data_IF_596417065180
#
_entry.id   IF_596417065180
#
_cell.length_a   1.000
_cell.length_b   1.000
_cell.length_c   1.000
_cell.angle_alpha   90.00
_cell.angle_beta   90.00
_cell.angle_gamma   90.00
#
_symmetry.space_group_name_H-M   'P 1'
#
loop_
_entity.id
_entity.type
_entity.pdbx_description
1 polymer ?
#
# COMPACT_ATOMS: atom_id res chain seq x y z
N UNK A 1 -22.68 20.40 -8.97
CA UNK A 1 -21.32 20.26 -8.67
C UNK A 1 -20.89 19.22 -7.78
N UNK A 2 -19.58 18.78 -7.98
CA UNK A 2 -19.02 18.10 -7.50
C UNK A 2 -18.22 18.60 -5.82
N UNK A 3 -18.71 17.55 -4.51
CA UNK A 3 -17.88 17.78 -3.99
C UNK A 3 -16.37 17.85 -3.71
N UNK A 4 -15.63 18.97 -3.29
CA UNK A 4 -14.29 18.42 -3.02
C UNK A 4 -13.79 19.02 -2.08
N UNK A 5 -14.45 19.05 -1.17
CA UNK A 5 -13.73 19.38 0.09
C UNK A 5 -14.26 18.38 1.30
N UNK A 6 -13.62 17.63 1.60
CA UNK A 6 -13.88 16.69 2.62
C UNK A 6 -12.97 16.97 4.15
N UNK A 7 -13.87 16.30 4.81
CA UNK A 7 -12.98 16.18 6.28
C UNK A 7 -12.69 14.54 6.43
N UNK A 8 -11.64 15.06 7.35
CA UNK A 8 -11.04 13.46 7.61
C UNK A 8 -11.97 12.01 8.10
N UNK A 9 -12.80 12.66 9.03
CA UNK A 9 -13.78 11.32 9.12
C UNK A 9 -14.35 10.82 7.81
N UNK A 10 -14.51 11.92 6.99
CA UNK A 10 -15.65 11.54 5.48
C UNK A 10 -14.64 10.68 4.99
N UNK A 11 -13.18 11.31 5.20
CA UNK A 11 -12.44 10.19 3.69
C UNK A 11 -11.78 8.77 4.50
N UNK A 12 -12.24 8.88 5.71
CA UNK A 12 -11.91 7.67 6.26
C UNK A 12 -13.20 6.58 6.82
N UNK A 13 -14.31 6.88 5.85
CA UNK A 13 -15.33 6.03 5.87
C UNK A 13 -15.05 4.42 4.97
N UNK A 14 -15.37 3.51 5.79
CA UNK A 14 -15.91 2.18 5.50
C UNK A 14 -17.07 2.01 4.78
N UNK A 15 -17.50 1.14 3.93
CA UNK A 15 -18.55 0.77 3.65
C UNK A 15 -19.39 -0.18 4.91
N UNK A 16 -20.51 0.14 4.96
CA UNK A 16 -21.04 -0.54 6.00
C UNK A 16 -21.44 -1.91 5.88
N UNK A 17 -21.82 -2.09 5.08
CA UNK A 17 -22.53 -3.33 4.56
C UNK A 17 -21.40 -4.88 3.96
N UNK A 18 -19.94 -4.50 3.99
CA UNK A 18 -19.20 -5.39 3.56
C UNK A 18 -19.01 -6.86 4.54
N UNK A 19 -19.61 -7.65 3.95
CA UNK A 19 -19.06 -9.28 4.03
C UNK A 19 -17.64 -9.13 4.74
N UNK A 20 -17.05 -9.64 5.74
CA UNK A 20 -15.88 -9.91 6.04
C UNK A 20 -14.97 -10.63 4.77
N UNK A 21 -13.58 -10.16 4.50
CA UNK A 21 -12.54 -11.10 3.91
C UNK A 21 -11.73 -11.57 4.97
N UNK A 22 -11.98 -13.02 4.85
CA UNK A 22 -11.06 -13.68 6.23
C UNK A 22 -10.44 -15.01 5.12
N UNK A 23 -9.25 -14.93 5.98
CA UNK A 23 -8.19 -16.21 5.30
C UNK A 23 -7.63 -16.73 6.54
N UNK A 24 -7.94 -18.12 6.62
CA UNK A 24 -6.78 -18.71 7.31
C UNK A 24 -7.32 -18.19 8.95
N UNK A 25 -8.53 -17.43 8.89
CA UNK A 25 -8.96 -16.90 10.43
C UNK A 25 -8.35 -16.41 10.47
N UNK A 26 -8.01 -15.19 9.99
CA UNK A 26 -7.26 -13.75 10.08
C UNK A 26 -8.11 -12.85 9.08
N UNK A 27 -8.91 -11.77 9.76
CA UNK A 27 -9.72 -10.50 8.86
C UNK A 27 -8.63 -10.05 8.37
N UNK A 28 -8.79 -10.51 6.81
CA UNK A 28 -7.99 -9.64 5.70
C UNK A 28 -8.79 -7.76 5.45
N UNK A 29 -7.40 -7.67 4.77
CA UNK A 29 -7.58 -5.95 3.93
C UNK A 29 -9.18 -5.73 3.48
N UNK A 30 -9.87 -4.72 3.89
CA UNK A 30 -11.42 -4.64 3.31
C UNK A 30 -12.40 -5.96 3.63
N UNK A 31 -13.03 -5.89 2.03
CA UNK A 31 -14.07 -7.13 2.14
C UNK A 31 -14.74 -6.80 0.83
N UNK A 32 -16.16 -7.68 0.97
CA UNK A 32 -16.97 -8.00 -0.11
C UNK A 32 -18.37 -7.13 0.08
N UNK A 33 -18.90 -6.87 -1.16
CA UNK A 33 -20.21 -6.47 -1.56
C UNK A 33 -21.36 -7.48 -1.25
N UNK A 34 -22.36 -7.52 -1.98
CA UNK A 34 -23.35 -8.73 -2.08
C UNK A 34 -23.48 -9.80 -3.03
N UNK A 35 -23.24 -8.55 -4.08
CA UNK A 35 -22.27 -9.13 -5.56
C UNK A 35 -20.96 -9.65 -5.58
N UNK A 36 -20.45 -9.83 -4.86
CA UNK A 36 -19.05 -10.19 -4.56
C UNK A 36 -17.87 -9.75 -5.04
N UNK A 37 -17.80 -8.22 -5.20
CA UNK A 37 -17.28 -7.50 -5.70
C UNK A 37 -15.96 -6.50 -4.46
N UNK A 38 -14.87 -7.03 -4.34
CA UNK A 38 -14.13 -6.55 -3.19
C UNK A 38 -14.13 -4.69 -3.51
N UNK A 39 -13.96 -4.35 -1.91
CA UNK A 39 -13.82 -3.30 -1.58
C UNK A 39 -12.74 -2.96 -0.91
N UNK A 40 -11.80 -2.37 -1.19
CA UNK A 40 -10.36 -1.78 0.10
C UNK A 40 -10.97 -0.94 0.78
N UNK A 41 -10.66 -0.87 2.21
CA UNK A 41 -11.28 -0.24 3.42
C UNK A 41 -10.75 1.35 3.13
N UNK A 42 -11.95 2.11 3.82
CA UNK A 42 -12.06 3.68 3.86
C UNK A 42 -12.21 4.25 2.06
N UNK A 43 -13.01 3.42 1.76
CA UNK A 43 -13.23 3.66 -0.27
C UNK A 43 -14.45 4.16 -0.16
N UNK A 44 -15.63 3.95 0.59
CA UNK A 44 -17.26 4.76 0.54
C UNK A 44 -17.02 6.15 0.58
N UNK A 45 -15.81 6.85 0.70
CA UNK A 45 -15.81 8.57 0.68
C UNK A 45 -14.56 8.97 -1.06
N UNK A 46 -13.71 8.04 0.10
CA UNK A 46 -11.99 8.66 -0.59
C UNK A 46 -12.02 7.91 -2.53
N UNK A 47 -12.69 6.88 -2.51
CA UNK A 47 -12.86 6.54 -4.01
C UNK A 47 -13.51 7.58 -5.05
N UNK A 48 -14.60 7.87 -5.04
CA UNK A 48 -15.35 8.97 -5.61
C UNK A 48 -14.42 10.70 -5.04
N UNK A 49 -14.10 10.97 -4.02
CA UNK A 49 -13.22 11.82 -4.18
C UNK A 49 -11.95 11.95 -4.56
N UNK A 50 -11.34 10.92 -5.35
CA UNK A 50 -10.00 10.88 -6.07
C UNK A 50 -10.79 11.42 -7.79
N UNK A 51 -11.85 10.66 -7.80
CA UNK A 51 -12.16 10.85 -8.93
C UNK A 51 -12.89 12.31 -9.28
N UNK A 52 -13.54 12.77 -8.07
CA UNK A 52 -13.88 14.40 -8.34
C UNK A 52 -12.62 15.07 -8.38
N UNK A 53 -11.87 14.60 -7.66
CA UNK A 53 -10.33 15.77 -7.53
C UNK A 53 -9.48 15.79 -9.52
N UNK A 54 -9.71 14.32 -9.79
CA UNK A 54 -9.14 14.09 -11.34
C UNK A 54 -10.13 14.63 -12.12
N UNK A 55 -11.13 14.66 -11.99
CA UNK A 55 -12.49 15.58 -12.96
C UNK A 55 -12.09 16.78 -12.88
N UNK A 56 -11.52 17.74 -11.59
CA UNK A 56 -11.46 19.13 -11.49
C UNK A 56 -10.43 19.36 -11.91
N UNK A 57 -9.07 18.47 -12.00
CA UNK A 57 -7.57 18.87 -12.48
C UNK A 57 -7.72 18.95 -14.26
N UNK A 58 -8.90 17.72 -14.72
CA UNK A 58 -9.16 17.95 -16.36
C UNK A 58 -10.03 19.31 -16.46
N UNK A 59 -11.14 19.69 -15.97
CA UNK A 59 -11.59 21.12 -16.06
C UNK A 59 -10.61 22.21 -16.38
N UNK A 60 -9.75 22.33 -15.18
CA UNK A 60 -8.56 23.37 -15.14
C UNK A 60 -7.58 23.35 -16.07
N UNK A 61 -8.04 21.78 -17.00
CA UNK A 61 -6.77 21.57 -18.29
C UNK A 61 -5.48 21.66 -17.91
N UNK A 62 -5.74 20.90 -16.88
CA UNK A 62 -4.65 20.02 -15.85
C UNK A 62 -5.12 18.24 -16.34
N UNK A 63 -3.65 17.40 -16.03
CA UNK A 63 -3.45 15.96 -16.65
C UNK A 63 -3.21 15.02 -15.41
N UNK A 64 -3.89 14.32 -14.32
CA UNK A 64 -2.89 13.63 -13.90
C UNK A 64 -1.52 12.80 -14.59
N UNK A 65 -0.46 12.94 -13.61
CA UNK A 65 0.56 12.32 -14.31
C UNK A 65 0.61 10.91 -14.34
N UNK A 66 0.67 9.99 -14.90
CA UNK A 66 0.68 8.44 -14.61
C UNK A 66 1.82 7.74 -13.71
N UNK A 67 1.44 8.42 -12.81
CA UNK A 67 2.99 7.45 -11.52
C UNK A 67 2.48 5.92 -10.75
N UNK A 68 2.76 5.17 -11.95
CA UNK A 68 3.01 3.90 -12.09
C UNK A 68 4.53 2.95 -12.12
N UNK A 69 4.53 1.91 -12.29
CA UNK A 69 5.61 1.01 -11.75
C UNK A 69 6.30 1.18 -13.47
N UNK A 70 6.04 1.63 -14.47
CA UNK A 70 6.21 1.89 -15.35
C UNK A 70 7.85 3.22 -15.37
N UNK A 71 7.32 3.94 -14.65
CA UNK A 71 8.68 4.50 -13.97
C UNK A 71 9.80 3.99 -13.20
N UNK A 72 9.74 2.71 -12.82
CA UNK A 72 10.94 2.09 -12.81
C UNK A 72 11.79 1.68 -14.13
N UNK A 73 12.85 1.56 -13.61
CA UNK A 73 14.03 1.15 -14.79
C UNK A 73 14.61 -0.35 -13.99
N UNK A 74 15.16 -1.36 -15.15
CA UNK A 74 15.88 -2.53 -14.87
C UNK A 74 15.31 -3.66 -14.64
N UNK A 75 15.46 -4.49 -14.79
CA UNK A 75 14.99 -6.32 -14.25
C UNK A 75 15.18 -6.62 -13.04
N UNK A 76 13.89 -7.12 -12.10
CA UNK A 76 13.73 -7.34 -10.86
C UNK A 76 14.22 -8.77 -10.84
N UNK A 77 15.11 -9.32 -10.04
CA UNK A 77 15.78 -10.70 -9.96
C UNK A 77 15.14 -11.25 -8.47
N UNK A 78 14.33 -12.42 -8.49
CA UNK A 78 14.27 -13.20 -9.31
C UNK A 78 13.01 -12.38 -10.34
N UNK A 79 13.11 -12.99 -11.79
CA UNK A 79 11.78 -12.69 -12.62
C UNK A 79 10.55 -13.84 -12.13
N UNK A 80 9.16 -13.53 -12.26
CA UNK A 80 8.55 -14.39 -12.63
C UNK A 80 9.00 -16.26 -12.95
N UNK A 81 9.24 -16.10 -14.03
CA UNK A 81 10.23 -17.30 -14.90
C UNK A 81 10.86 -17.81 -13.87
N UNK A 82 11.74 -17.03 -13.45
CA UNK A 82 12.99 -17.73 -12.34
C UNK A 82 12.48 -17.99 -11.34
N UNK A 83 11.37 -17.17 -10.57
CA UNK A 83 11.02 -18.02 -9.14
C UNK A 83 10.14 -19.13 -9.05
N UNK A 84 9.44 -19.33 -10.84
CA UNK A 84 9.02 -20.59 -11.04
C UNK A 84 9.54 -21.72 -11.15
N UNK A 85 10.89 -21.57 -11.80
CA UNK A 85 11.82 -22.49 -11.34
C UNK A 85 12.10 -22.82 -10.62
N UNK A 86 12.88 -22.06 -9.51
CA UNK A 86 13.31 -21.94 -7.80
C UNK A 86 12.37 -22.95 -7.10
N UNK A 87 11.00 -22.35 -7.35
CA UNK A 87 9.45 -23.08 -6.86
C UNK A 87 9.94 -24.58 -6.71
N UNK A 88 9.89 -25.08 -8.44
CA UNK A 88 9.37 -26.34 -8.49
C UNK A 88 11.23 -27.22 -8.24
N UNK A 89 12.18 -26.65 -7.83
CA UNK A 89 13.31 -27.11 -7.42
C UNK A 89 13.52 -27.12 -6.01
N UNK A 90 12.24 -26.98 -5.11
CA UNK A 90 12.39 -26.79 -4.11
C UNK A 90 12.95 -25.37 -3.29
N UNK A 91 13.36 -24.86 -3.48
CA UNK A 91 14.49 -23.31 -3.49
C UNK A 91 13.43 -22.60 -2.92
N UNK A 92 12.37 -22.79 -2.04
CA UNK A 92 11.13 -21.92 -2.33
C UNK A 92 11.56 -20.63 -1.19
N UNK A 93 12.64 -20.92 -0.65
CA UNK A 93 13.32 -19.61 0.72
C UNK A 93 13.47 -18.33 -0.19
N UNK A 94 13.76 -17.84 -1.60
CA UNK A 94 13.93 -16.64 -1.58
C UNK A 94 12.35 -16.53 -1.81
N UNK A 95 10.68 -16.86 -1.90
CA UNK A 95 9.96 -16.52 -2.40
C UNK A 95 8.83 -16.02 -0.90
N UNK A 96 9.75 -16.93 0.17
CA UNK A 96 9.20 -16.48 1.23
C UNK A 96 9.72 -15.54 1.97
N UNK A 97 11.05 -15.75 1.67
CA UNK A 97 11.82 -14.01 2.17
C UNK A 97 11.28 -12.75 1.71
N UNK A 98 10.93 -13.07 0.36
CA UNK A 98 9.94 -11.70 -0.40
C UNK A 98 8.98 -11.35 0.36
N UNK A 99 8.30 -12.18 0.64
CA UNK A 99 6.87 -12.07 1.04
C UNK A 99 6.86 -11.20 2.25
N UNK A 100 8.35 -12.10 3.50
CA UNK A 100 8.45 -11.56 4.72
C UNK A 100 9.07 -10.44 4.96
N UNK A 101 9.83 -10.06 3.72
CA UNK A 101 10.58 -8.48 3.96
C UNK A 101 9.30 -7.68 3.08
N UNK A 102 8.37 -7.95 2.00
CA UNK A 102 7.41 -7.14 1.52
C UNK A 102 6.48 -6.70 2.97
N UNK A 103 5.69 -7.81 3.74
CA UNK A 103 5.34 -7.27 4.92
C UNK A 103 5.91 -6.68 5.58
N UNK A 104 6.62 -7.01 6.21
CA UNK A 104 7.68 -5.86 7.10
C UNK A 104 7.89 -4.49 6.59
N UNK A 105 7.94 -4.49 5.56
CA UNK A 105 7.71 -2.61 4.77
C UNK A 105 6.96 -2.57 5.01
N UNK A 106 5.79 -3.00 4.69
CA UNK A 106 4.34 -2.41 4.62
C UNK A 106 4.27 -2.10 5.94
N UNK A 107 4.37 -3.00 6.77
CA UNK A 107 4.15 -2.92 8.27
C UNK A 107 5.04 -1.13 8.96
N UNK A 108 5.81 -0.77 8.19
CA UNK A 108 6.41 0.54 8.58
C UNK A 108 5.58 1.72 8.09
N UNK A 109 4.85 1.21 7.04
CA UNK A 109 3.86 2.88 6.04
C UNK A 109 2.84 2.91 7.16
N UNK A 110 2.64 2.48 8.02
CA UNK A 110 1.37 2.73 9.78
C UNK A 110 2.32 4.35 10.29
N UNK A 111 3.26 4.52 10.15
CA UNK A 111 3.60 5.81 10.62
C UNK A 111 3.30 6.97 10.06
N UNK A 112 2.90 7.01 8.76
CA UNK A 112 2.55 8.26 7.53
C UNK A 112 1.06 8.25 8.66
N UNK A 113 0.19 7.53 9.22
CA UNK A 113 -0.84 7.86 9.89
C UNK A 113 -0.62 8.99 11.36
N UNK A 114 0.55 8.65 11.88
CA UNK A 114 1.09 9.11 13.10
C UNK A 114 2.11 10.85 12.77
N UNK A 115 2.97 10.69 11.52
CA UNK A 115 3.34 11.61 11.62
C UNK A 115 2.64 13.23 11.35
N UNK A 116 3.35 13.99 11.84
CA UNK A 116 2.63 15.73 11.88
C UNK A 116 2.74 15.87 10.28
N UNK A 117 1.74 15.94 9.46
CA UNK A 117 2.32 16.71 7.84
C UNK A 117 1.86 18.14 8.19
N UNK A 118 2.77 19.35 7.37
CA UNK A 118 2.42 20.44 8.25
C UNK A 118 1.81 21.36 6.53
N UNK A 119 1.12 21.96 6.98
CA UNK A 119 0.33 22.84 6.20
C UNK A 119 0.82 23.33 4.90
N UNK A 120 0.37 23.12 3.78
CA UNK A 120 0.73 23.20 2.18
C UNK A 120 0.37 24.59 1.91
N UNK A 121 -0.83 25.25 2.29
CA UNK A 121 -1.05 26.30 1.37
C UNK A 121 -0.08 27.42 1.64
N UNK A 122 0.58 27.94 2.41
CA UNK A 122 1.54 29.17 2.85
C UNK A 122 2.78 28.79 1.84
N UNK A 123 2.98 27.32 1.18
CA UNK A 123 4.16 26.98 0.17
C UNK A 123 3.75 26.95 -1.14
N UNK A 124 2.41 27.15 -1.77
CA UNK A 124 1.66 26.89 -3.07
C UNK A 124 0.85 28.27 -3.46
N UNK A 125 1.26 28.81 -4.12
CA UNK A 125 0.43 29.89 -4.85
C UNK A 125 -0.98 29.72 -5.10
N UNK A 126 -1.68 28.40 -5.72
CA UNK A 126 -2.81 28.42 -5.76
C UNK A 126 -3.46 27.75 -4.65
N UNK A 127 -4.56 27.95 -4.67
CA UNK A 127 -5.68 27.77 -3.50
C UNK A 127 -5.68 25.77 -3.80
N UNK A 128 -5.78 25.04 -2.58
CA UNK A 128 -5.28 23.71 -2.96
C UNK A 128 -6.00 23.82 -1.96
N UNK A 129 -7.33 24.23 -1.60
CA UNK A 129 -8.42 23.93 -0.54
C UNK A 129 -8.81 23.00 -1.44
N UNK A 130 -9.58 22.97 -2.73
CA UNK A 130 -10.17 21.96 -3.59
C UNK A 130 -9.26 20.89 -4.49
N UNK A 131 -8.50 21.13 -3.97
CA UNK A 131 -7.29 19.88 -4.69
C UNK A 131 -7.32 18.78 -3.45
N UNK A 132 -6.88 17.44 -4.17
CA UNK A 132 -6.03 16.23 -3.37
C UNK A 132 -5.06 16.34 -2.51
N UNK A 133 -4.38 16.95 -3.31
CA UNK A 133 -3.13 17.28 -2.31
C UNK A 133 -3.06 18.37 -0.92
N UNK A 134 -4.44 19.44 -0.91
CA UNK A 134 -4.91 20.00 0.65
C UNK A 134 -5.52 19.03 1.41
N UNK A 135 -5.51 17.72 1.30
CA UNK A 135 -6.00 16.71 1.71
C UNK A 135 -5.32 16.05 2.24
N UNK A 136 -3.92 16.17 2.35
CA UNK A 136 -3.11 14.94 2.56
C UNK A 136 -3.20 15.28 3.87
N UNK A 137 -2.71 15.50 4.67
CA UNK A 137 -2.94 16.40 6.38
C UNK A 137 -4.13 15.82 6.77
N UNK A 138 -5.30 15.89 5.81
CA UNK A 138 -6.45 15.68 6.57
C UNK A 138 -7.03 14.52 6.38
N UNK A 139 -6.79 13.46 6.23
CA UNK A 139 -7.10 12.10 5.90
C UNK A 139 -6.94 10.94 5.02
N UNK A 140 -6.06 11.50 3.96
CA UNK A 140 -5.14 11.00 2.65
C UNK A 140 -3.82 10.03 3.62
N UNK A 141 -3.14 10.59 4.19
CA UNK A 141 -1.80 10.10 5.18
C UNK A 141 -2.13 9.45 5.84
N UNK A 142 -3.03 9.51 6.59
CA UNK A 142 -4.09 9.04 7.85
C UNK A 142 -4.50 6.99 6.97
N UNK A 143 -5.10 7.66 6.34
CA UNK A 143 -6.03 5.93 5.69
C UNK A 143 -4.63 5.31 5.05
N UNK A 144 -3.69 5.71 4.27
CA UNK A 144 -2.92 5.00 3.47
C UNK A 144 -2.07 4.78 4.75
N UNK A 145 -1.54 5.58 5.70
CA UNK A 145 -0.69 4.62 6.79
C UNK A 145 -1.50 3.28 7.75
N UNK A 146 -2.79 3.71 7.78
CA UNK A 146 -3.72 2.28 8.21
C UNK A 146 -4.10 1.39 7.64
N UNK A 147 -3.85 1.62 5.86
CA UNK A 147 -3.82 0.75 4.93
C UNK A 147 -2.46 -0.33 4.56
N UNK A 148 -1.49 0.18 4.73
CA UNK A 148 -0.28 -0.12 5.08
C UNK A 148 -0.05 -1.50 6.41
N UNK A 149 -0.14 -1.00 7.39
CA UNK A 149 0.09 -1.44 8.62
C UNK A 149 -1.07 -1.87 10.06
N UNK A 150 -2.30 -1.03 9.78
CA UNK A 150 -3.21 -0.99 10.32
C UNK A 150 -3.56 -0.59 11.53
N UNK A 151 -4.78 -0.54 11.94
CA UNK A 151 -4.86 0.59 12.74
C UNK A 151 -4.97 -0.35 14.50
N UNK A 152 -4.14 -0.15 15.42
CA UNK A 152 -4.16 0.17 16.81
C UNK A 152 -5.60 -0.04 17.31
N UNK A 153 -6.19 -1.15 17.42
CA UNK A 153 -7.62 -1.04 18.00
C UNK A 153 -6.86 -2.06 19.89
N UNK A 154 -7.06 -0.73 21.03
CA UNK A 154 -6.58 -1.71 22.40
C UNK A 154 -7.33 -2.78 22.60
N UNK A 155 -8.88 -2.51 22.47
CA UNK A 155 -9.98 -3.76 22.56
C UNK A 155 -10.15 -4.83 21.93
N UNK A 156 -9.10 -4.70 20.88
CA UNK A 156 -9.02 -5.85 19.47
C UNK A 156 -7.55 -6.76 19.95
N UNK A 157 -6.26 -6.00 20.93
CA UNK A 157 -5.03 -6.79 21.60
C UNK A 157 -4.46 -6.55 19.71
N UNK A 158 -3.12 -7.32 20.07
CA UNK A 158 -2.06 -6.80 18.95
C UNK A 158 -2.51 -7.99 17.39
N UNK A 159 -3.75 -8.31 17.83
CA UNK A 159 -4.17 -9.52 16.60
C UNK A 159 -5.45 -9.28 15.94
N UNK A 160 -6.54 -8.78 16.53
CA UNK A 160 -7.74 -8.17 16.64
C UNK A 160 -8.55 -6.90 15.32
N UNK A 161 -6.99 -5.85 15.32
CA UNK A 161 -7.53 -5.13 14.05
C UNK A 161 -7.97 -5.82 12.71
N UNK A 162 -8.95 -5.22 12.01
CA UNK A 162 -8.92 -5.68 10.42
C UNK A 162 -7.77 -5.88 9.91
N UNK A 163 -6.99 -6.59 9.27
CA UNK A 163 -5.85 -7.30 8.12
C UNK A 163 -5.60 -5.92 7.61
N UNK A 164 -3.77 -4.73 7.28
CA UNK A 164 -3.69 -4.11 6.74
C UNK A 164 -2.52 -5.09 5.43
N UNK A 165 -2.01 -4.61 4.45
CA UNK A 165 -1.24 -5.28 3.85
C UNK A 165 -0.33 -5.83 4.30
N UNK A 166 0.20 -5.16 5.27
CA UNK A 166 1.53 -6.37 6.01
C UNK A 166 1.07 -7.65 6.01
N UNK A 167 -0.05 -7.91 7.01
CA UNK A 167 -0.69 -9.20 7.41
C UNK A 167 -0.93 -9.77 6.37
N UNK A 168 -1.73 -9.32 4.84
CA UNK A 168 -1.92 -10.29 3.52
C UNK A 168 -0.56 -11.00 3.22
N UNK A 169 0.33 -10.01 3.20
CA UNK A 169 1.71 -10.56 2.84
C UNK A 169 2.24 -11.67 3.79
N UNK A 170 1.86 -12.12 5.01
CA UNK A 170 1.97 -13.05 5.91
C UNK A 170 1.17 -13.91 5.80
N UNK A 171 -0.31 -13.54 5.41
CA UNK A 171 -1.35 -14.93 5.11
C UNK A 171 -0.86 -15.32 3.13
N UNK A 172 -0.52 -15.18 2.50
CA UNK A 172 -0.30 -15.45 1.20
C UNK A 172 0.34 -16.20 1.62
N UNK A 173 1.87 -15.39 2.10
CA UNK A 173 2.94 -16.95 2.56
C UNK A 173 2.52 -17.71 3.38
N UNK A 174 2.11 -17.62 4.40
CA UNK A 174 1.52 -19.21 5.12
C UNK A 174 0.95 -20.02 4.78
N UNK A 175 -0.08 -19.39 3.56
CA UNK A 175 -0.95 -20.34 2.53
C UNK A 175 -0.32 -21.01 1.89
N UNK A 176 0.77 -20.11 1.02
CA UNK A 176 1.65 -20.97 0.12
C UNK A 176 3.07 -22.43 0.55
N UNK A 177 3.41 -22.02 1.85
CA UNK A 177 4.13 -22.73 2.54
C UNK A 177 3.57 -23.45 3.34
N UNK A 178 3.01 -22.67 4.68
CA UNK A 178 2.49 -23.48 5.72
C UNK A 178 3.39 -22.24 7.03
N UNK A 179 2.62 -21.77 7.44
CA UNK A 179 3.25 -21.22 8.78
C UNK A 179 4.48 -21.32 9.61
N UNK A 180 5.95 -20.68 9.63
CA UNK A 180 6.82 -21.11 10.20
C UNK A 180 8.11 -22.02 8.86
N UNK A 181 7.22 -21.91 7.86
CA UNK A 181 7.84 -23.14 6.71
C UNK A 181 9.81 -22.61 6.61
N UNK A 182 9.90 -21.10 6.54
CA UNK A 182 11.52 -21.08 6.78
C UNK A 182 11.65 -20.19 8.15
N UNK A 183 12.52 -19.66 8.43
CA UNK A 183 12.92 -18.52 9.37
C UNK A 183 12.88 -17.55 8.86
N UNK A 184 12.50 -16.36 10.13
CA UNK A 184 12.38 -14.79 9.87
C UNK A 184 13.15 -14.28 8.89
N UNK A 185 13.28 -13.03 8.34
CA UNK A 185 13.93 -12.35 7.78
C UNK A 185 13.73 -10.60 7.71
N UNK A 186 15.49 -9.76 8.01
CA UNK A 186 14.89 -8.86 8.49
C UNK A 186 14.52 -8.11 6.94
N UNK A 187 14.12 -6.91 6.75
CA UNK A 187 13.87 -6.22 5.72
C UNK A 187 15.67 -5.89 5.52
N UNK A 188 16.27 -5.32 4.52
CA UNK A 188 17.27 -4.18 4.40
C UNK A 188 17.17 -3.06 5.29
N UNK A 189 18.50 -2.57 5.94
CA UNK A 189 18.37 -1.31 6.78
C UNK A 189 17.76 -0.29 5.80
N UNK A 190 17.94 -0.21 4.46
CA UNK A 190 17.74 1.10 3.62
C UNK A 190 16.77 0.59 2.11
N UNK A 191 16.00 0.98 2.16
CA UNK A 191 15.07 0.49 0.86
C UNK A 191 14.97 1.95 0.47
N UNK A 192 15.38 3.03 1.11
CA UNK A 192 14.84 4.55 0.22
C UNK A 192 16.59 4.97 -0.41
N UNK A 193 15.67 6.26 -1.36
CA UNK A 193 17.25 6.82 -2.05
C UNK A 193 18.22 6.59 -0.97
N UNK A 194 19.88 6.68 -1.31
CA UNK A 194 20.49 6.87 -1.27
C UNK A 194 21.20 8.11 -0.64
N UNK A 195 19.94 9.14 -0.97
CA UNK A 195 20.66 10.13 -0.57
C UNK A 195 20.27 11.22 0.11
N UNK A 196 19.77 10.36 1.59
CA UNK A 196 19.41 10.79 2.50
C UNK A 196 20.17 12.46 3.47
N UNK A 197 19.48 13.55 3.48
CA UNK A 197 20.23 14.27 3.93
C UNK A 197 20.82 15.18 2.84
N UNK A 198 20.86 15.07 1.46
CA UNK A 198 21.27 15.96 0.52
C UNK A 198 19.60 16.67 0.31
N UNK A 199 20.07 18.24 0.31
CA UNK A 199 18.74 19.15 -0.12
C UNK A 199 19.36 19.40 -1.95
N UNK A 200 18.30 19.23 -2.66
CA UNK A 200 18.34 19.48 -4.17
C UNK A 200 17.45 20.63 -4.65
N UNK A 201 17.04 21.36 -4.11
CA UNK A 201 15.86 22.52 -3.92
C UNK A 201 16.32 23.75 -2.86
N UNK A 202 17.55 24.14 -2.24
CA UNK A 202 17.75 24.97 -1.57
C UNK A 202 16.95 26.40 -1.00
N UNK A 203 16.32 26.77 -2.34
CA UNK A 203 15.44 27.67 -2.46
C UNK A 203 13.66 27.42 -1.68
N UNK A 204 13.45 25.98 -1.65
CA UNK A 204 12.26 25.67 -0.67
C UNK A 204 12.72 25.73 0.44
N UNK A 205 11.93 26.20 1.82
CA UNK A 205 11.96 25.31 3.15
C UNK A 205 12.19 24.43 3.69
N UNK A 206 12.82 24.10 4.44
CA UNK A 206 13.64 22.76 4.38
C UNK A 206 12.52 21.82 4.86
N UNK A 207 11.41 21.90 5.82
CA UNK A 207 10.84 20.99 6.04
C UNK A 207 9.50 20.91 4.80
N UNK A 208 9.12 21.99 3.85
CA UNK A 208 8.50 21.42 2.32
C UNK A 208 9.13 20.28 1.41
N UNK A 209 10.38 20.19 1.44
CA UNK A 209 11.80 20.01 0.73
C UNK A 209 11.92 18.51 0.94
N UNK A 210 12.04 18.48 2.85
CA UNK A 210 11.87 17.33 3.33
C UNK A 210 11.11 16.26 3.12
N UNK A 211 9.34 16.64 3.25
CA UNK A 211 8.23 16.64 2.95
C UNK A 211 8.22 15.53 1.61
N UNK A 212 8.47 16.83 0.29
CA UNK A 212 8.15 16.53 -0.72
C UNK A 212 9.66 14.94 -1.41
N UNK A 213 10.59 15.10 -0.57
CA UNK A 213 11.25 13.78 -0.55
C UNK A 213 11.16 12.53 0.05
N UNK A 214 10.25 12.88 1.16
CA UNK A 214 9.04 11.88 2.07
C UNK A 214 8.20 11.29 1.04
N UNK A 215 7.53 11.98 0.19
CA UNK A 215 6.51 11.76 -0.41
C UNK A 215 6.90 10.69 -1.82
N UNK A 216 8.08 11.43 -2.08
CA UNK A 216 8.55 10.86 -3.79
C UNK A 216 9.19 9.48 -3.42
N UNK A 217 9.53 9.04 -1.95
CA UNK A 217 10.78 7.98 -2.09
C UNK A 217 9.36 7.06 -1.76
N UNK A 218 8.44 7.56 -1.07
CA UNK A 218 6.84 7.07 -0.61
C UNK A 218 6.57 6.31 -2.14
N UNK A 219 6.39 7.58 -2.83
CA UNK A 219 5.97 7.03 -4.15
C UNK A 219 6.81 5.71 -5.36
N UNK A 220 7.81 5.79 -4.77
CA UNK A 220 9.19 4.79 -5.43
C UNK A 220 8.86 3.54 -4.41
N UNK A 221 8.56 3.47 -3.27
CA UNK A 221 7.89 2.55 -2.47
C UNK A 221 6.64 1.53 -3.58
N UNK A 222 5.68 2.23 -3.04
CA UNK A 222 4.67 1.77 -3.84
C UNK A 222 5.01 1.59 -5.44
N UNK A 223 5.06 1.93 -5.97
CA UNK A 223 5.87 1.38 -7.43
C UNK A 223 6.57 -0.02 -7.55
N UNK A 224 7.06 -0.08 -6.50
CA UNK A 224 7.94 -1.77 -6.27
C UNK A 224 6.82 -2.37 -5.70
N UNK A 225 6.08 -1.92 -5.03
CA UNK A 225 4.73 -3.00 -4.01
C UNK A 225 4.03 -3.52 -5.64
N UNK A 226 3.57 -2.32 -6.55
CA UNK A 226 2.91 -2.61 -7.61
C UNK A 226 3.25 -3.91 -8.20
N UNK A 227 4.46 -3.63 -8.53
CA UNK A 227 5.39 -4.97 -8.98
C UNK A 227 5.33 -6.36 -8.86
N UNK A 228 5.43 -5.90 -6.86
CA UNK A 228 5.44 -6.92 -6.10
C UNK A 228 3.99 -7.88 -6.07
N UNK A 229 2.95 -6.98 -6.14
CA UNK A 229 1.47 -7.71 -6.11
C UNK A 229 1.59 -8.59 -7.21
N UNK A 230 1.76 -7.91 -8.50
CA UNK A 230 1.45 -8.87 -9.38
C UNK A 230 2.18 -9.77 -9.87
N UNK A 231 3.91 -9.67 -9.72
CA UNK A 231 4.49 -10.93 -9.74
C UNK A 231 4.72 -11.81 -8.76
N UNK A 232 3.73 -11.71 -7.48
CA UNK A 232 3.55 -12.67 -6.60
C UNK A 232 1.94 -13.23 -6.93
N UNK A 233 0.87 -12.55 -7.21
CA UNK A 233 -0.27 -12.86 -8.44
C UNK A 233 0.04 -14.05 -9.27
N UNK A 234 0.93 -13.57 -9.95
CA UNK A 234 1.50 -14.50 -11.33
C UNK A 234 2.27 -15.52 -10.18
N UNK A 235 3.23 -15.51 -9.92
CA UNK A 235 3.68 -16.98 -9.04
C UNK A 235 2.36 -17.77 -8.55
N UNK A 236 1.66 -17.05 -7.44
CA UNK A 236 0.30 -17.90 -6.31
C UNK A 236 -0.52 -18.64 -7.34
N UNK A 237 -0.90 -17.99 -8.34
CA UNK A 237 -2.08 -18.61 -9.48
C UNK A 237 -1.16 -19.43 -10.29
N UNK A 238 0.26 -20.05 -10.75
CA UNK A 238 0.99 -21.16 -11.27
C UNK A 238 0.30 -22.25 -10.61
N UNK A 239 -0.40 -22.94 -11.76
CA UNK A 239 -1.06 -24.49 -11.07
C UNK A 239 0.06 -25.25 -10.47
N UNK A 240 0.86 -25.86 -10.84
CA UNK A 240 2.24 -26.75 -10.19
C UNK A 240 2.73 -26.35 -9.36
N UNK A 241 3.21 -25.12 -8.84
CA UNK A 241 3.58 -24.81 -7.40
C UNK A 241 3.58 -24.74 -5.86
N UNK A 242 2.04 -25.28 -5.46
CA UNK A 242 1.67 -25.49 -4.68
C UNK A 242 0.50 -26.61 -4.49
N UNK A 243 1.28 -27.59 -5.20
CA UNK A 243 -0.30 -28.90 -5.19
C UNK A 243 -0.72 -29.68 -3.85
N UNK A 244 0.05 -28.99 -2.59
CA UNK A 244 -0.39 -29.17 -1.51
C UNK A 244 -0.92 -28.49 -0.43
N UNK A 245 -0.82 -27.36 -1.52
CA UNK A 245 -1.63 -26.13 -0.08
C UNK A 245 -2.74 -25.64 -0.93
N UNK A 246 -3.20 -26.06 -2.07
CA UNK A 246 -4.40 -25.61 -3.13
C UNK A 246 -5.95 -25.74 -2.34
N UNK A 247 -6.44 -26.93 -1.50
CA UNK A 247 -6.89 -26.68 -0.64
C UNK A 247 -7.36 -25.76 0.16
N UNK A 248 -6.40 -25.22 0.98
CA UNK A 248 -6.25 -24.03 1.76
C UNK A 248 -6.62 -22.65 0.77
N UNK A 249 -6.82 -22.70 -0.51
CA UNK A 249 -6.50 -21.46 -1.39
C UNK A 249 -8.02 -21.66 -1.75
N UNK A 250 -8.93 -22.58 -1.81
CA UNK A 250 -9.83 -22.77 -2.45
C UNK A 250 -11.40 -22.28 -1.42
#
# INVERSE_FOLDING_TARGET
MSTLVYTADELLRDHPDLAPHDVGGRRMHGGFLPDGSYQPPRALVRVPALAAWAAALTERGGRPLDADSSLLGGVRLPTVPQSRVLLRHGLGESFWNSLTIIGKIEARGRLLAEIPFPPLQPHIVDDISQMAIGHLGNGLLQAHGWDEGGVADPALGAAGGAGAHDQMWFAARDLAFGEGAYPDVDPPENIARPEVGRRWMPEVAAEVEGLLSLLMNLLVIEFRAELGFADTQAILRTPDLFPGRRPQAE
#
